data_IF_151031224626
#
_entry.id   IF_151031224626
#
_cell.length_a   1.000
_cell.length_b   1.000
_cell.length_c   1.000
_cell.angle_alpha   90.00
_cell.angle_beta   90.00
_cell.angle_gamma   90.00
#
_symmetry.space_group_name_H-M   'P 1'
#
loop_
_entity.id
_entity.type
_entity.pdbx_description
1 polymer ?
#
# COMPACT_ATOMS: atom_id res chain seq x y z
N UNK A 1 -4.82 -8.52 -15.14
CA UNK A 1 -4.76 -7.10 -16.15
C UNK A 1 -4.00 -6.16 -15.51
N UNK A 2 -2.77 -5.83 -15.38
CA UNK A 2 -1.92 -4.33 -14.61
C UNK A 2 -1.76 -3.23 -15.49
N UNK A 3 -3.05 -2.53 -15.43
CA UNK A 3 -3.01 -1.22 -15.68
C UNK A 3 -3.63 -1.81 -17.50
N UNK A 4 -5.06 -0.99 -17.77
CA UNK A 4 -5.31 -0.61 -19.42
C UNK A 4 -4.65 0.80 -19.87
N UNK A 5 -4.62 1.76 -19.00
CA UNK A 5 -4.07 3.18 -19.10
C UNK A 5 -2.52 3.38 -20.01
N UNK A 6 -2.96 2.76 -21.03
CA UNK A 6 -1.33 3.14 -21.76
C UNK A 6 -2.42 4.05 -22.86
N UNK A 7 -1.76 5.41 -22.77
CA UNK A 7 -2.12 6.45 -23.66
C UNK A 7 -1.51 6.36 -24.97
N UNK A 8 -1.62 6.44 -25.98
CA UNK A 8 -0.96 6.00 -27.28
C UNK A 8 -0.36 7.36 -27.06
N UNK A 9 1.28 7.57 -27.18
CA UNK A 9 2.07 9.15 -27.29
C UNK A 9 1.82 9.81 -28.22
N UNK A 10 1.89 9.25 -29.49
CA UNK A 10 2.45 10.10 -30.95
C UNK A 10 1.39 11.18 -31.05
N UNK A 11 0.41 11.74 -30.00
CA UNK A 11 -0.14 13.13 -30.26
C UNK A 11 0.08 14.01 -29.48
N UNK A 12 0.96 13.66 -28.14
CA UNK A 12 0.58 14.54 -27.06
C UNK A 12 1.87 15.30 -27.20
N UNK A 13 1.76 16.21 -27.85
CA UNK A 13 2.60 17.73 -28.61
C UNK A 13 2.62 18.95 -27.63
N UNK A 14 1.56 18.92 -26.92
CA UNK A 14 1.12 20.31 -25.98
C UNK A 14 0.06 19.58 -25.01
N UNK A 15 0.33 19.95 -23.52
CA UNK A 15 -0.53 19.57 -22.59
C UNK A 15 -2.10 20.04 -22.90
N UNK A 16 -2.75 19.47 -22.85
CA UNK A 16 -4.22 20.05 -22.61
C UNK A 16 -4.66 20.96 -21.70
N UNK A 17 -5.71 21.62 -21.60
CA UNK A 17 -6.12 22.38 -20.43
C UNK A 17 -6.87 21.61 -19.42
N UNK A 18 -6.32 21.84 -18.40
CA UNK A 18 -6.78 21.54 -17.05
C UNK A 18 -8.26 21.12 -16.88
N UNK A 19 -8.81 22.68 -17.17
CA UNK A 19 -10.23 23.02 -16.84
C UNK A 19 -11.29 22.25 -18.09
N UNK A 20 -10.48 22.03 -19.04
CA UNK A 20 -11.55 20.81 -20.18
C UNK A 20 -11.21 19.31 -19.19
N UNK A 21 -9.96 19.40 -19.00
CA UNK A 21 -9.85 17.48 -18.19
C UNK A 21 -10.91 17.58 -17.00
N UNK A 22 -10.58 18.56 -16.37
CA UNK A 22 -12.06 18.72 -14.99
C UNK A 22 -13.12 18.43 -15.76
N UNK A 23 -14.04 19.45 -16.29
CA UNK A 23 -15.17 19.39 -17.94
C UNK A 23 -15.33 17.98 -17.65
N UNK A 24 -14.09 18.03 -18.60
CA UNK A 24 -14.77 16.29 -19.25
C UNK A 24 -14.99 14.66 -18.10
N UNK A 25 -14.10 15.05 -17.29
CA UNK A 25 -14.12 13.80 -16.14
C UNK A 25 -15.75 13.98 -15.30
N UNK A 26 -15.79 15.73 -15.20
CA UNK A 26 -17.70 15.70 -14.29
C UNK A 26 -18.55 15.31 -14.97
N UNK A 27 -18.70 15.40 -16.61
CA UNK A 27 -19.45 14.92 -17.66
C UNK A 27 -19.14 14.01 -17.71
N UNK A 28 -18.13 13.18 -17.62
CA UNK A 28 -18.22 11.80 -17.84
C UNK A 28 -18.69 10.81 -16.13
N UNK A 29 -18.32 11.58 -14.75
CA UNK A 29 -19.04 11.32 -14.06
C UNK A 29 -20.59 10.93 -13.89
N UNK A 30 -21.06 12.40 -13.92
CA UNK A 30 -22.43 12.75 -14.04
C UNK A 30 -23.32 12.74 -12.33
N UNK A 31 -22.93 12.48 -11.68
CA UNK A 31 -23.38 12.80 -10.23
C UNK A 31 -23.09 13.96 -9.54
N UNK A 32 -22.95 14.68 -10.46
CA UNK A 32 -22.94 16.44 -9.27
C UNK A 32 -21.87 16.31 -8.36
N UNK A 33 -21.19 15.69 -8.15
CA UNK A 33 -19.77 15.51 -7.38
C UNK A 33 -18.34 15.97 -7.69
N UNK A 34 -18.61 17.20 -6.71
CA UNK A 34 -17.05 18.17 -7.36
C UNK A 34 -15.84 16.64 -6.79
N UNK A 35 -14.86 17.04 -8.22
CA UNK A 35 -13.36 16.57 -8.03
C UNK A 35 -12.71 17.12 -6.60
N UNK A 36 -12.43 15.70 -6.20
CA UNK A 36 -11.58 16.23 -4.55
C UNK A 36 -10.56 16.31 -4.59
N UNK A 37 -9.24 15.84 -5.69
CA UNK A 37 -7.97 15.80 -6.01
C UNK A 37 -7.87 15.57 -7.45
N UNK A 38 -6.61 15.97 -7.96
CA UNK A 38 -5.62 15.39 -9.53
C UNK A 38 -4.62 15.21 -8.78
N UNK A 39 -4.61 13.47 -9.68
CA UNK A 39 -3.04 13.02 -9.59
C UNK A 39 -2.39 13.40 -10.70
N UNK A 40 -1.61 14.34 -10.90
CA UNK A 40 -0.52 14.10 -12.82
C UNK A 40 0.54 12.96 -12.61
N UNK A 41 0.48 12.66 -13.96
CA UNK A 41 1.22 11.28 -14.29
C UNK A 41 2.69 11.46 -14.15
N UNK A 42 2.99 10.78 -13.90
CA UNK A 42 4.67 10.84 -13.06
C UNK A 42 5.45 10.86 -14.29
N UNK A 43 5.37 10.56 -15.46
CA UNK A 43 6.00 10.30 -16.21
C UNK A 43 5.04 10.73 -17.92
N UNK A 44 5.66 11.17 -19.18
CA UNK A 44 5.21 11.80 -20.24
C UNK A 44 4.49 10.60 -20.70
N UNK A 45 3.01 9.97 -21.09
CA UNK A 45 2.01 9.17 -20.93
C UNK A 45 1.55 8.32 -19.93
N UNK A 46 1.54 8.94 -18.64
CA UNK A 46 1.06 8.23 -17.88
C UNK A 46 -0.23 9.35 -17.63
N UNK A 47 -1.60 8.56 -17.70
CA UNK A 47 -3.03 9.65 -17.46
C UNK A 47 -2.71 10.47 -16.37
N UNK A 48 -3.26 11.82 -16.58
CA UNK A 48 -3.51 12.03 -15.21
C UNK A 48 -4.77 11.13 -14.75
N UNK A 49 -5.14 11.90 -13.27
CA UNK A 49 -6.13 11.02 -12.43
C UNK A 49 -7.14 11.75 -11.24
N UNK A 50 -8.06 12.02 -12.20
CA UNK A 50 -9.02 12.56 -11.36
C UNK A 50 -10.09 11.85 -9.89
N UNK A 51 -9.94 12.59 -9.03
CA UNK A 51 -10.53 11.70 -7.89
C UNK A 51 -12.08 12.25 -7.61
N UNK A 52 -13.00 11.64 -7.46
CA UNK A 52 -14.15 11.96 -7.26
C UNK A 52 -14.39 11.45 -5.96
N UNK A 53 -15.45 11.71 -4.92
CA UNK A 53 -15.75 10.76 -3.76
C UNK A 53 -16.29 9.56 -4.01
N UNK A 54 -16.61 8.70 -2.82
CA UNK A 54 -16.53 7.54 -3.47
C UNK A 54 -18.04 7.56 -3.53
N UNK A 55 -18.78 6.22 -4.58
CA UNK A 55 -19.92 6.40 -4.62
C UNK A 55 -20.55 5.40 -3.55
N UNK A 56 -21.99 5.70 -3.21
CA UNK A 56 -22.73 4.73 -2.19
C UNK A 56 -22.53 3.30 -2.15
N UNK A 57 -21.23 2.49 -1.51
CA UNK A 57 -21.53 1.21 -1.45
C UNK A 57 -20.16 0.84 -2.05
N UNK A 58 -19.51 1.42 -2.59
CA UNK A 58 -18.05 1.49 -3.32
C UNK A 58 -17.19 1.59 -2.49
N UNK A 59 -15.67 0.25 -2.73
CA UNK A 59 -14.47 0.03 -1.79
C UNK A 59 -13.66 1.59 -1.21
N UNK A 60 -13.78 2.85 -2.36
CA UNK A 60 -13.13 3.59 -2.07
C UNK A 60 -13.50 5.14 -2.95
N UNK A 61 -12.86 6.04 -3.54
CA UNK A 61 -12.97 6.90 -4.39
C UNK A 61 -13.21 6.77 -5.84
N UNK A 62 -13.97 7.50 -6.48
CA UNK A 62 -13.77 6.89 -8.30
C UNK A 62 -12.68 7.46 -8.61
N UNK A 63 -12.39 7.04 -9.88
CA UNK A 63 -10.84 7.55 -10.16
C UNK A 63 -11.63 7.81 -11.97
N UNK A 64 -10.96 8.59 -12.41
CA UNK A 64 -11.01 9.24 -13.67
C UNK A 64 -9.62 9.30 -14.65
N UNK A 65 -9.47 8.65 -15.29
CA UNK A 65 -8.29 8.44 -16.25
C UNK A 65 -8.60 9.74 -17.30
N UNK A 66 -7.57 10.27 -17.43
CA UNK A 66 -7.54 11.30 -18.48
C UNK A 66 -6.14 11.49 -19.40
N UNK A 67 -6.43 11.68 -20.43
CA UNK A 67 -5.01 11.52 -21.63
C UNK A 67 -4.60 13.11 -21.60
N UNK A 68 -3.41 13.28 -21.04
CA UNK A 68 -3.21 14.44 -20.91
C UNK A 68 -2.59 15.47 -21.95
N UNK A 69 -2.87 14.60 -23.46
CA UNK A 69 -2.67 15.52 -24.64
C UNK A 69 -3.72 16.16 -25.06
N UNK A 70 -4.92 15.11 -25.11
CA UNK A 70 -6.64 15.41 -25.41
C UNK A 70 -7.32 15.73 -24.61
N UNK A 71 -7.03 15.76 -23.62
CA UNK A 71 -8.25 15.34 -21.84
C UNK A 71 -9.42 14.88 -22.18
N UNK A 72 -9.06 13.65 -23.34
CA UNK A 72 -10.72 12.45 -23.14
C UNK A 72 -10.02 11.45 -22.22
N UNK A 73 -11.13 11.48 -21.86
CA UNK A 73 -11.50 9.92 -20.58
C UNK A 73 -11.46 8.74 -21.06
N UNK A 74 -10.20 8.51 -20.75
CA UNK A 74 -9.67 6.90 -21.08
C UNK A 74 -10.07 5.84 -20.51
N UNK A 75 -10.40 5.95 -18.68
CA UNK A 75 -11.01 4.73 -17.96
C UNK A 75 -11.43 5.69 -16.52
N UNK A 76 -12.80 5.09 -16.24
CA UNK A 76 -13.62 5.18 -14.96
C UNK A 76 -12.95 3.78 -13.91
N UNK A 77 -13.21 4.16 -12.87
CA UNK A 77 -12.60 2.52 -11.98
C UNK A 77 -13.12 3.18 -10.54
N UNK A 78 -13.27 2.52 -10.06
CA UNK A 78 -13.38 2.48 -8.66
C UNK A 78 -12.26 2.06 -7.51
N UNK A 79 -12.02 3.05 -6.95
CA UNK A 79 -10.47 2.73 -5.81
C UNK A 79 -10.85 1.43 -5.16
N UNK A 80 -10.09 0.64 -5.17
CA UNK A 80 -10.48 -0.88 -4.01
C UNK A 80 -11.12 -1.87 -4.95
N UNK A 81 -10.86 -1.92 -5.96
CA UNK A 81 -11.54 -2.94 -6.82
C UNK A 81 -10.37 -3.63 -8.09
N UNK A 82 -9.75 -2.77 -8.11
CA UNK A 82 -8.49 -3.84 -8.89
C UNK A 82 -7.42 -4.64 -8.46
N UNK A 83 -6.21 -5.37 -8.48
CA UNK A 83 -5.88 -6.07 -7.74
C UNK A 83 -4.56 -5.50 -6.94
N UNK A 84 -3.74 -4.42 -6.99
CA UNK A 84 -3.18 -3.50 -6.52
C UNK A 84 -3.67 -2.48 -4.69
N UNK A 85 -4.90 -2.27 -5.59
CA UNK A 85 -5.98 -1.54 -4.14
C UNK A 85 -6.30 -2.25 -3.38
N UNK A 86 -6.96 -3.52 -4.37
CA UNK A 86 -7.74 -4.18 -3.21
C UNK A 86 -6.49 -4.79 -2.28
N UNK A 87 -5.26 -5.50 -2.68
CA UNK A 87 -4.25 -6.00 -1.95
C UNK A 87 -3.71 -4.94 -0.80
N UNK A 88 -3.61 -3.67 -1.14
CA UNK A 88 -3.39 -2.25 -0.46
C UNK A 88 -4.53 -2.00 0.41
N UNK A 89 -5.73 -2.33 0.53
CA UNK A 89 -7.22 -2.29 1.37
C UNK A 89 -7.02 -3.51 2.38
N UNK A 90 -6.69 -4.29 1.90
CA UNK A 90 -6.30 -5.64 2.73
C UNK A 90 -5.28 -5.61 3.73
N UNK A 91 -4.13 -5.15 3.21
CA UNK A 91 -3.52 -4.40 4.42
C UNK A 91 -3.91 -3.30 5.25
N UNK A 92 -4.47 -2.76 5.10
CA UNK A 92 -4.22 -1.00 5.49
C UNK A 92 -5.80 -1.32 6.22
N UNK A 93 -6.57 -2.03 6.17
CA UNK A 93 -8.12 -2.36 6.86
C UNK A 93 -8.98 -3.86 6.49
N UNK A 94 -8.18 -4.68 6.46
CA UNK A 94 -8.39 -5.64 6.10
C UNK A 94 -10.25 -6.03 4.97
N UNK A 95 -10.42 -5.20 4.37
CA UNK A 95 -11.17 -4.62 3.63
C UNK A 95 -12.72 -4.48 4.35
N UNK A 96 -12.75 -4.10 5.65
CA UNK A 96 -13.84 -3.87 6.59
C UNK A 96 -13.75 -2.21 6.70
N UNK A 97 -13.07 -1.57 6.32
CA UNK A 97 -12.70 -0.01 6.78
C UNK A 97 -12.46 0.11 8.03
N UNK A 98 -12.90 1.06 9.20
CA UNK A 98 -12.31 2.20 10.21
C UNK A 98 -12.32 0.81 11.52
N UNK A 99 -13.31 -0.13 11.29
CA UNK A 99 -12.86 -1.38 12.33
C UNK A 99 -11.29 -2.05 11.73
N UNK A 100 -11.48 -2.52 10.68
CA UNK A 100 -10.17 -2.78 10.02
C UNK A 100 -9.44 -2.31 10.44
N UNK A 101 -8.91 -1.05 9.84
CA UNK A 101 -8.09 -0.33 10.44
C UNK A 101 -7.44 -0.17 11.46
N UNK A 102 -8.38 0.26 12.80
CA UNK A 102 -8.04 0.10 13.82
C UNK A 102 -7.71 -1.62 14.80
N UNK A 103 -8.09 -2.94 14.07
CA UNK A 103 -7.34 -3.62 14.43
C UNK A 103 -6.12 -4.27 13.21
N UNK A 104 -5.76 -3.96 12.48
CA UNK A 104 -4.25 -3.66 11.79
C UNK A 104 -3.46 -2.52 12.71
N UNK A 105 -4.13 -1.43 13.53
CA UNK A 105 -2.99 -0.40 14.56
C UNK A 105 -2.31 -1.36 15.80
N UNK A 106 -3.48 -2.12 16.14
CA UNK A 106 -3.82 -3.27 17.47
C UNK A 106 -2.54 -3.75 16.67
N UNK A 107 -2.62 -4.66 15.57
CA UNK A 107 -1.75 -5.62 15.43
C UNK A 107 -0.32 -4.95 15.53
N UNK A 108 -0.15 -3.80 14.91
CA UNK A 108 1.48 -3.17 15.03
C UNK A 108 1.52 -2.97 16.18
N UNK A 109 0.87 -2.72 17.46
CA UNK A 109 1.23 -2.69 18.52
C UNK A 109 1.54 -3.81 19.10
N UNK A 110 0.85 -5.10 18.57
CA UNK A 110 1.69 -6.32 19.38
C UNK A 110 2.79 -7.02 18.70
N UNK A 111 3.08 -5.98 17.18
CA UNK A 111 4.45 -6.66 16.47
C UNK A 111 5.29 -5.77 17.14
N UNK A 112 5.07 -4.34 17.41
CA UNK A 112 6.47 -3.76 18.08
C UNK A 112 6.60 -4.33 19.63
N UNK A 113 5.74 -4.87 20.04
CA UNK A 113 5.87 -5.53 21.53
C UNK A 113 6.60 -6.98 21.39
N UNK A 114 6.34 -7.75 20.23
CA UNK A 114 7.38 -8.96 20.07
C UNK A 114 8.34 -8.45 19.77
N UNK A 115 8.55 -7.33 18.55
CA UNK A 115 10.11 -7.28 18.43
C UNK A 115 11.16 -7.08 19.54
N UNK A 116 9.91 -5.76 20.23
CA UNK A 116 10.93 -5.80 21.72
C UNK A 116 10.92 -6.51 22.74
N UNK A 117 10.34 -7.20 22.84
CA UNK A 117 10.57 -8.75 23.86
C UNK A 117 11.53 -9.67 22.98
N UNK A 118 11.45 -10.09 22.04
CA UNK A 118 12.13 -10.90 20.88
C UNK A 118 13.45 -10.52 21.27
N UNK A 119 13.92 -9.41 21.09
CA UNK A 119 15.26 -8.97 21.40
C UNK A 119 15.58 -8.95 22.72
N UNK A 120 14.94 -8.97 23.89
CA UNK A 120 15.11 -8.87 24.84
C UNK A 120 15.86 -10.62 25.14
N UNK A 121 15.03 -11.33 24.87
CA UNK A 121 15.07 -13.01 25.12
C UNK A 121 15.72 -13.59 24.18
N UNK A 122 15.91 -12.78 22.95
CA UNK A 122 17.28 -13.30 22.44
C UNK A 122 18.82 -12.93 22.62
N UNK A 123 18.63 -11.80 23.46
CA UNK A 123 19.81 -11.62 24.46
C UNK A 123 20.88 -12.05 24.60
N UNK A 124 22.59 -12.12 24.20
CA UNK A 124 23.06 -13.30 24.25
C UNK A 124 24.04 -13.21 25.66
N UNK A 125 24.37 -14.15 26.30
CA UNK A 125 25.00 -13.84 27.50
C UNK A 125 26.64 -13.65 26.45
N UNK A 126 27.73 -13.17 27.49
CA UNK A 126 29.09 -12.58 27.64
C UNK A 126 29.91 -13.66 27.03
N UNK A 127 30.00 -13.78 25.56
CA UNK A 127 30.75 -15.05 25.39
C UNK A 127 30.02 -15.86 24.56
N UNK A 128 28.10 -15.87 24.38
CA UNK A 128 27.76 -16.52 23.57
C UNK A 128 27.43 -16.04 22.43
N UNK A 129 27.52 -14.91 21.78
CA UNK A 129 27.76 -14.10 20.60
C UNK A 129 27.67 -15.06 19.14
N UNK A 130 28.81 -16.55 19.15
CA UNK A 130 28.83 -16.76 18.03
C UNK A 130 27.77 -17.91 17.92
N UNK A 131 27.42 -18.50 18.86
CA UNK A 131 26.32 -19.48 19.01
C UNK A 131 24.78 -18.98 19.10
N UNK A 132 25.17 -17.44 19.47
CA UNK A 132 23.15 -17.15 19.25
C UNK A 132 22.82 -17.03 17.43
N UNK A 133 23.95 -16.93 16.89
CA UNK A 133 24.24 -16.53 15.38
C UNK A 133 24.12 -18.30 14.65
N UNK A 134 24.17 -19.19 15.35
CA UNK A 134 24.52 -20.48 14.54
C UNK A 134 23.49 -20.93 14.68
N UNK A 135 22.90 -22.04 13.79
CA UNK A 135 21.53 -22.78 13.11
C UNK A 135 22.68 -24.65 12.92
N UNK A 136 21.79 -24.99 14.08
CA UNK A 136 21.97 -26.37 14.03
C UNK A 136 21.53 -27.46 13.33
N UNK A 137 21.75 -27.73 12.53
CA UNK A 137 21.08 -28.79 11.21
C UNK A 137 20.89 -30.16 11.44
N UNK A 138 21.74 -31.08 12.76
CA UNK A 138 21.85 -32.22 13.03
C UNK A 138 21.02 -32.47 14.50
N UNK A 139 20.25 -31.00 14.85
CA UNK A 139 19.31 -31.31 16.11
C UNK A 139 17.95 -31.63 16.47
N UNK A 140 17.51 -32.19 14.66
CA UNK A 140 16.46 -32.71 14.86
C UNK A 140 15.06 -31.22 14.18
N UNK A 141 14.18 -31.55 13.97
CA UNK A 141 13.47 -30.37 13.41
C UNK A 141 12.92 -29.28 14.47
N UNK A 142 12.79 -30.10 15.70
CA UNK A 142 12.43 -28.73 16.43
C UNK A 142 13.25 -27.77 17.03
N UNK A 143 14.50 -28.44 17.33
CA UNK A 143 15.38 -27.34 16.95
C UNK A 143 16.36 -26.84 15.81
N UNK A 144 15.87 -27.22 14.75
CA UNK A 144 16.08 -26.24 13.24
C UNK A 144 15.29 -25.41 13.44
N UNK A 145 14.11 -25.38 13.55
CA UNK A 145 13.14 -24.42 13.63
C UNK A 145 13.07 -23.24 14.66
N UNK A 146 13.59 -23.95 15.90
CA UNK A 146 13.89 -23.15 16.76
C UNK A 146 15.31 -22.14 16.24
N UNK A 147 16.18 -22.54 15.88
CA UNK A 147 17.33 -22.27 15.39
C UNK A 147 17.32 -21.18 14.71
N UNK A 148 16.53 -21.28 13.58
CA UNK A 148 15.80 -20.42 12.32
C UNK A 148 15.00 -19.38 13.08
N UNK A 149 13.89 -19.64 13.60
CA UNK A 149 13.08 -18.46 14.13
C UNK A 149 14.16 -17.26 15.29
N UNK A 150 14.59 -18.24 15.67
CA UNK A 150 15.91 -17.35 16.77
C UNK A 150 16.80 -16.53 15.71
N UNK A 151 17.70 -17.01 14.50
CA UNK A 151 18.51 -16.23 13.69
C UNK A 151 17.69 -15.51 12.78
N UNK A 152 16.51 -16.01 12.11
CA UNK A 152 15.80 -14.77 11.46
C UNK A 152 15.43 -13.71 11.58
N UNK A 153 14.62 -13.95 12.85
CA UNK A 153 14.11 -13.05 13.75
C UNK A 153 14.77 -11.92 14.16
N UNK A 154 15.97 -11.94 14.77
CA UNK A 154 16.90 -11.50 15.27
C UNK A 154 17.24 -10.13 13.47
N UNK A 155 17.30 -11.00 12.78
CA UNK A 155 18.00 -10.12 11.40
C UNK A 155 16.87 -9.32 10.89
N UNK A 156 15.77 -9.63 11.10
CA UNK A 156 14.32 -8.70 10.88
C UNK A 156 13.72 -8.03 11.79
N UNK A 157 14.47 -8.07 13.00
CA UNK A 157 13.86 -7.41 14.04
C UNK A 157 14.00 -5.38 13.71
N UNK A 158 14.71 -4.94 12.72
CA UNK A 158 15.24 -3.32 12.76
C UNK A 158 14.22 -3.01 11.56
N UNK A 159 13.83 -4.09 10.93
CA UNK A 159 12.49 -3.95 9.83
C UNK A 159 11.11 -3.90 10.37
N UNK A 160 11.15 -5.55 11.28
CA UNK A 160 9.69 -5.04 12.14
C UNK A 160 9.44 -3.75 12.96
N UNK A 161 10.48 -3.24 13.45
CA UNK A 161 10.04 -1.86 14.44
C UNK A 161 9.96 -0.79 13.48
N UNK A 162 10.60 -0.63 12.06
CA UNK A 162 10.30 0.21 11.35
C UNK A 162 8.38 0.14 10.99
N UNK A 163 8.52 -1.05 10.34
CA UNK A 163 7.01 -1.52 9.67
C UNK A 163 5.85 -0.98 11.02
N UNK A 164 6.50 -1.55 12.27
CA UNK A 164 5.19 -1.57 13.41
C UNK A 164 5.11 -0.19 14.01
N UNK A 165 6.19 0.63 13.95
CA UNK A 165 6.00 2.48 14.41
C UNK A 165 5.47 2.97 12.91
N UNK A 166 5.95 2.57 11.78
CA UNK A 166 5.04 3.32 10.57
C UNK A 166 3.68 2.94 10.54
N UNK A 167 3.30 1.55 10.87
CA UNK A 167 2.07 0.88 10.93
C UNK A 167 0.88 2.06 11.97
N UNK A 168 1.70 2.09 13.19
CA UNK A 168 0.76 2.86 14.10
C UNK A 168 0.78 4.15 13.58
N UNK A 169 1.77 4.79 13.57
CA UNK A 169 1.50 6.37 12.88
C UNK A 169 0.63 6.42 11.87
N UNK A 170 0.10 5.57 10.34
CA UNK A 170 -0.91 5.55 9.69
C UNK A 170 -2.21 5.42 10.04
N UNK A 171 -2.10 4.64 11.22
CA UNK A 171 -3.69 4.26 12.08
C UNK A 171 -4.13 5.54 12.56
N UNK A 172 -3.42 5.97 13.58
CA UNK A 172 -3.66 6.98 14.78
C UNK A 172 -2.35 8.25 13.87
#
# INVERSE_FOLDING_TARGET
>A
MLAPDTVNFETATALASFDLAFANATEAVNNGSAPTRIALGRHLGAPHIIRFPALEGAAGPLEVSIDPGTSEVTAIRNWGEYPVTWFYSLHLSFLTGEMGAFLVGVMGICLLFFSISGMVIWWPKKGAWKRAFTIKTNGGPFRLNFDLHKTIGIYFIPLFLMLSITGIEIVW
#
